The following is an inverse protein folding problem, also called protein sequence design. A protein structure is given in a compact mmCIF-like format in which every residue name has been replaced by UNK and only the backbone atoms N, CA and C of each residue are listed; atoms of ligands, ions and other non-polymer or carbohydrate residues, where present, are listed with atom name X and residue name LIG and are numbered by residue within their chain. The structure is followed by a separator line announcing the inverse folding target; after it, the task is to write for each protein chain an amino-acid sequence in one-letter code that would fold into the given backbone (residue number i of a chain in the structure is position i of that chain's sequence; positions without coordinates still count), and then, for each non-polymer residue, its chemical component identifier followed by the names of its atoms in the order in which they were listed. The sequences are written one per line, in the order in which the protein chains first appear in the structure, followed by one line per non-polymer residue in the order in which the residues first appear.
data_IF_364161976655
#
_entry.id   IF_364161976655
#
_cell.length_a   1.000
_cell.length_b   1.000
_cell.length_c   1.000
_cell.angle_alpha   90.00
_cell.angle_beta   90.00
_cell.angle_gamma   90.00
#
_symmetry.space_group_name_H-M   'P 1'
#
loop_
_entity.id
_entity.type
_entity.pdbx_description
1 polymer ?
#
# COMPACT_ATOMS: atom_id res chain seq x y z
N UNK A 1 25.92 -22.40 14.63
CA UNK A 1 24.23 -23.22 14.59
C UNK A 1 24.05 -22.62 12.60
N UNK A 2 24.31 -23.23 11.92
CA UNK A 2 23.94 -22.43 10.70
C UNK A 2 22.69 -22.85 10.43
N UNK A 3 21.19 -22.04 10.50
CA UNK A 3 20.02 -21.93 9.99
C UNK A 3 19.52 -22.04 8.53
N UNK A 4 19.98 -22.97 7.95
CA UNK A 4 18.81 -23.51 6.50
C UNK A 4 17.22 -23.12 6.48
N UNK A 5 16.85 -21.70 5.97
CA UNK A 5 15.80 -21.60 5.69
C UNK A 5 15.25 -21.36 4.28
N UNK A 6 14.32 -22.71 4.07
CA UNK A 6 14.36 -22.46 2.43
C UNK A 6 14.08 -21.32 2.22
N UNK A 7 14.48 -20.24 1.35
CA UNK A 7 13.74 -19.24 0.53
C UNK A 7 12.43 -19.18 -0.59
N UNK A 8 11.58 -19.49 -0.11
CA UNK A 8 10.14 -19.45 -1.07
C UNK A 8 9.88 -18.33 -2.26
N UNK A 9 9.90 -18.80 -3.43
CA UNK A 9 9.67 -18.26 -4.98
C UNK A 9 8.57 -17.34 -4.98
N UNK A 10 9.14 -15.87 -5.08
CA UNK A 10 7.85 -15.18 -5.40
C UNK A 10 7.44 -15.41 -6.71
N UNK A 11 5.71 -16.51 -6.82
CA UNK A 11 5.37 -16.51 -7.84
C UNK A 11 4.25 -15.21 -8.34
N UNK A 12 4.65 -14.27 -9.31
CA UNK A 12 3.51 -13.67 -10.50
C UNK A 12 2.57 -13.40 -10.35
N UNK A 13 1.85 -12.71 -10.28
CA UNK A 13 0.78 -12.24 -10.93
C UNK A 13 0.16 -13.21 -12.36
N UNK A 14 -1.07 -13.28 -12.49
CA UNK A 14 -1.49 -13.73 -13.89
C UNK A 14 -2.62 -14.24 -13.25
N UNK A 15 -3.74 -13.10 -14.20
CA UNK A 15 -5.30 -14.05 -14.88
C UNK A 15 -6.30 -14.40 -14.22
N UNK A 16 -7.25 -13.42 -14.24
CA UNK A 16 -8.70 -13.83 -14.15
C UNK A 16 -9.24 -13.98 -15.11
N UNK A 17 -10.11 -15.26 -15.53
CA UNK A 17 -10.63 -15.27 -16.67
C UNK A 17 -11.97 -15.96 -16.17
N UNK A 18 -13.65 -14.60 -16.53
CA UNK A 18 -14.24 -15.05 -16.77
C UNK A 18 -14.88 -16.31 -16.97
N UNK A 19 -15.97 -16.69 -16.56
CA UNK A 19 -17.68 -17.83 -17.23
C UNK A 19 -18.04 -17.66 -15.67
N UNK A 20 -19.29 -17.14 -15.96
CA UNK A 20 -20.94 -17.43 -16.46
C UNK A 20 -21.58 -18.93 -15.81
N UNK A 21 -22.28 -18.43 -15.34
CA UNK A 21 -23.65 -19.51 -14.92
C UNK A 21 -24.81 -18.71 -14.36
N UNK A 22 -25.76 -18.96 -14.89
CA UNK A 22 -26.83 -19.10 -15.95
C UNK A 22 -27.10 -20.74 -15.07
N UNK A 23 -28.55 -20.01 -14.60
CA UNK A 23 -29.72 -20.93 -14.87
C UNK A 23 -30.57 -19.86 -14.62
N UNK A 24 -31.96 -20.46 -15.56
CA UNK A 24 -33.16 -19.77 -15.67
C UNK A 24 -34.13 -20.63 -14.43
N UNK A 25 -35.04 -19.74 -13.97
CA UNK A 25 -36.46 -20.43 -13.99
C UNK A 25 -37.40 -18.79 -14.62
N UNK A 26 -38.48 -19.27 -15.02
CA UNK A 26 -39.62 -19.09 -15.84
C UNK A 26 -40.34 -17.95 -15.15
N UNK A 27 -40.82 -17.03 -15.71
CA UNK A 27 -42.20 -16.51 -15.12
C UNK A 27 -42.90 -15.58 -16.58
N UNK A 28 -43.98 -16.41 -17.39
CA UNK A 28 -44.38 -16.06 -18.47
C UNK A 28 -45.75 -15.16 -18.29
N UNK A 29 -45.83 -14.03 -19.70
CA UNK A 29 -46.67 -12.92 -19.66
C UNK A 29 -47.75 -12.39 -19.24
N UNK A 30 -47.41 -11.06 -19.19
CA UNK A 30 -48.83 -10.40 -18.90
C UNK A 30 -48.87 -8.85 -20.26
N UNK A 31 -50.10 -8.73 -20.82
CA UNK A 31 -50.27 -8.23 -21.65
C UNK A 31 -49.91 -6.79 -21.82
N UNK A 32 -49.56 -6.22 -23.42
CA UNK A 32 -49.50 -4.52 -23.69
C UNK A 32 -50.97 -4.38 -23.77
N UNK A 33 -50.33 -2.99 -22.80
CA UNK A 33 -51.58 -1.86 -23.14
C UNK A 33 -50.67 -0.67 -23.51
N UNK A 34 -50.93 -0.42 -24.77
CA UNK A 34 -50.14 1.05 -25.06
C UNK A 34 -51.04 2.16 -24.89
N UNK A 35 -49.59 2.94 -23.99
CA UNK A 35 -50.55 4.21 -23.34
C UNK A 35 -49.64 5.56 -23.85
N UNK A 36 -49.87 6.58 -24.73
CA UNK A 36 -48.39 7.24 -25.18
C UNK A 36 -48.32 8.00 -23.15
N UNK A 37 -46.76 7.83 -23.38
CA UNK A 37 -45.81 8.19 -22.04
C UNK A 37 -46.05 10.05 -22.20
N UNK A 38 -46.46 10.25 -20.89
CA UNK A 38 -46.37 12.12 -20.68
C UNK A 38 -44.99 11.86 -20.74
N UNK A 39 -44.44 13.51 -21.71
CA UNK A 39 -43.02 13.27 -21.48
C UNK A 39 -42.49 13.95 -20.12
N UNK A 40 -42.05 12.88 -19.50
CA UNK A 40 -41.37 13.79 -18.40
C UNK A 40 -40.22 14.26 -18.82
N UNK A 41 -40.36 15.75 -18.50
CA UNK A 41 -39.50 17.16 -18.66
C UNK A 41 -38.64 16.70 -17.20
N UNK A 42 -37.16 16.14 -17.40
CA UNK A 42 -36.74 15.83 -16.87
C UNK A 42 -36.21 17.00 -16.68
N UNK A 43 -36.38 17.52 -15.88
CA UNK A 43 -35.60 19.14 -15.64
C UNK A 43 -34.57 18.45 -15.46
N UNK A 44 -33.02 19.05 -15.47
CA UNK A 44 -32.48 18.75 -15.58
C UNK A 44 -31.55 19.70 -14.47
N UNK A 45 -31.94 18.95 -13.11
CA UNK A 45 -31.16 19.59 -11.77
C UNK A 45 -29.96 19.89 -12.01
N UNK A 46 -29.72 20.93 -11.56
CA UNK A 46 -28.00 21.65 -11.50
C UNK A 46 -27.34 20.20 -10.43
N UNK A 47 -26.57 19.43 -11.32
CA UNK A 47 -25.90 18.25 -10.82
C UNK A 47 -24.99 19.13 -9.90
N UNK A 48 -25.63 19.62 -8.24
CA UNK A 48 -24.67 20.04 -7.61
C UNK A 48 -23.30 19.89 -7.45
N UNK A 49 -22.28 20.37 -7.74
CA UNK A 49 -21.24 20.04 -8.00
C UNK A 49 -20.55 19.26 -6.77
N UNK A 50 -20.33 17.81 -6.80
CA UNK A 50 -20.28 16.68 -5.99
C UNK A 50 -18.63 17.52 -5.61
N UNK A 51 -18.73 17.67 -4.44
CA UNK A 51 -16.96 17.88 -3.85
C UNK A 51 -16.09 16.30 -4.35
N UNK A 52 -15.07 17.43 -5.13
CA UNK A 52 -14.39 16.26 -5.79
C UNK A 52 -13.52 16.09 -5.09
N UNK A 53 -12.99 14.70 -4.79
CA UNK A 53 -12.33 13.67 -3.84
C UNK A 53 -11.07 13.91 -4.14
N UNK A 54 -10.01 15.29 -3.81
CA UNK A 54 -8.75 15.19 -4.41
C UNK A 54 -7.94 14.37 -3.77
N UNK A 55 -6.88 13.55 -4.32
CA UNK A 55 -5.99 12.14 -4.38
C UNK A 55 -5.05 12.85 -3.19
N UNK A 56 -4.52 12.38 -2.18
CA UNK A 56 -3.70 12.84 -1.19
C UNK A 56 -2.81 11.59 -1.26
N UNK A 57 -1.13 12.61 -1.49
CA UNK A 57 -0.28 11.83 -2.41
C UNK A 57 0.52 11.56 -0.29
N UNK A 58 1.23 10.61 -0.02
CA UNK A 58 2.26 10.44 1.28
C UNK A 58 3.40 10.44 0.54
N UNK A 59 3.97 11.32 1.35
CA UNK A 59 5.67 11.26 0.75
C UNK A 59 6.34 10.38 2.48
N UNK A 60 7.60 9.47 1.82
CA UNK A 60 8.32 9.62 3.08
C UNK A 60 9.39 9.96 3.26
N UNK A 61 10.18 10.45 4.00
CA UNK A 61 11.11 10.99 3.98
C UNK A 61 12.62 10.85 3.51
N UNK A 62 13.04 9.29 4.12
CA UNK A 62 14.24 9.36 3.69
C UNK A 62 14.00 7.97 2.57
N UNK A 63 15.04 8.31 1.52
CA UNK A 63 15.25 8.13 0.83
C UNK A 63 14.02 8.76 -0.40
N UNK A 64 13.53 9.37 -0.35
CA UNK A 64 12.50 10.12 -0.68
C UNK A 64 12.41 11.66 -1.53
N UNK A 65 12.37 12.08 0.42
CA UNK A 65 12.72 13.17 0.10
C UNK A 65 14.11 13.90 0.89
N UNK A 66 14.55 13.28 0.85
CA UNK A 66 15.86 13.35 1.93
C UNK A 66 17.02 12.23 1.42
N UNK A 67 18.52 12.29 1.01
CA UNK A 67 18.88 10.98 0.72
C UNK A 67 19.09 10.61 2.07
N UNK A 68 19.09 9.01 2.29
CA UNK A 68 19.43 8.68 3.52
C UNK A 68 21.06 8.02 3.66
N UNK A 69 21.07 8.84 5.07
CA UNK A 69 23.06 8.80 4.81
C UNK A 69 23.13 7.42 5.47
N UNK A 70 22.44 6.66 5.62
CA UNK A 70 23.12 5.07 6.86
C UNK A 70 23.84 3.99 5.37
N UNK A 71 24.09 4.12 4.60
CA UNK A 71 24.77 3.34 3.98
C UNK A 71 26.23 3.87 3.53
N UNK A 72 26.37 5.14 3.27
CA UNK A 72 27.63 6.15 2.75
C UNK A 72 28.04 6.98 4.05
N UNK A 73 27.38 7.43 4.77
CA UNK A 73 28.03 8.57 5.39
C UNK A 73 27.65 7.83 6.88
N UNK A 74 27.05 6.95 7.62
CA UNK A 74 27.05 6.28 8.93
C UNK A 74 27.92 5.59 9.12
N UNK A 75 28.83 4.82 8.21
CA UNK A 75 30.00 3.69 7.93
C UNK A 75 31.38 4.59 8.80
N UNK A 76 31.58 5.86 7.89
CA UNK A 76 32.69 6.50 7.34
C UNK A 76 32.16 7.41 8.57
N UNK A 77 31.37 7.86 9.79
CA UNK A 77 31.50 8.49 10.86
C UNK A 77 31.94 7.49 11.95
N UNK A 78 31.66 6.15 12.13
CA UNK A 78 32.09 5.30 12.97
C UNK A 78 33.37 4.68 12.61
N UNK A 79 34.23 5.13 11.39
CA UNK A 79 35.59 4.45 11.05
C UNK A 79 35.00 3.16 11.34
N UNK A 80 33.79 2.89 10.64
CA UNK A 80 33.75 0.99 10.37
C UNK A 80 33.48 0.58 9.29
N UNK A 81 33.45 -0.91 8.65
CA UNK A 81 33.29 -0.94 7.12
C UNK A 81 31.23 -0.63 7.52
N UNK A 82 30.02 -1.01 6.35
CA UNK A 82 28.82 -1.40 6.58
C UNK A 82 28.31 -2.97 7.17
N UNK A 83 29.76 -3.68 6.84
CA UNK A 83 29.89 -5.31 7.53
C UNK A 83 29.60 -5.04 9.03
N UNK A 84 30.73 -4.59 9.37
CA UNK A 84 30.75 -4.40 10.96
C UNK A 84 30.09 -4.00 11.81
N UNK A 85 29.55 -2.51 11.23
CA UNK A 85 28.33 -1.74 12.21
C UNK A 85 26.94 -2.72 11.99
N UNK A 86 26.62 -3.16 10.91
CA UNK A 86 25.82 -4.11 10.93
C UNK A 86 25.35 -5.38 12.24
N UNK A 87 27.04 -5.68 11.77
CA UNK A 87 27.01 -6.85 13.14
C UNK A 87 27.67 -6.23 14.43
N UNK A 88 28.00 -4.96 14.83
CA UNK A 88 28.17 -4.35 16.45
C UNK A 88 26.68 -3.81 16.43
N UNK A 89 25.52 -3.27 15.55
CA UNK A 89 24.50 -3.19 16.14
C UNK A 89 23.65 -4.08 16.83
N UNK A 90 22.86 -3.66 17.64
CA UNK A 90 21.74 -4.89 18.37
C UNK A 90 20.87 -4.83 17.32
N UNK A 91 19.67 -5.87 17.12
CA UNK A 91 19.12 -6.37 16.63
C UNK A 91 17.65 -5.18 16.65
N UNK A 92 17.81 -4.94 18.15
CA UNK A 92 16.09 -3.80 18.05
C UNK A 92 16.80 -2.41 18.35
N UNK A 93 17.09 -2.08 18.75
CA UNK A 93 18.48 -0.50 18.88
C UNK A 93 17.79 0.70 17.94
N UNK A 94 17.66 -0.34 17.19
CA UNK A 94 17.41 1.21 15.49
C UNK A 94 15.32 1.18 15.97
N UNK A 95 14.59 0.17 16.18
CA UNK A 95 13.40 0.36 16.36
C UNK A 95 12.95 1.06 17.81
N UNK A 96 13.84 0.74 18.78
CA UNK A 96 13.36 1.06 19.87
C UNK A 96 13.51 2.53 19.91
N UNK A 97 14.47 3.58 19.19
CA UNK A 97 15.39 4.69 18.80
C UNK A 97 13.74 4.99 18.34
N UNK A 98 13.52 4.78 16.68
CA UNK A 98 12.44 4.80 16.05
C UNK A 98 11.08 5.27 17.01
N UNK A 99 11.09 4.35 18.22
CA UNK A 99 9.49 4.85 18.97
C UNK A 99 10.20 5.58 20.34
N UNK A 100 11.08 5.97 20.56
CA UNK A 100 11.31 7.05 21.86
C UNK A 100 12.07 6.01 22.91
N UNK A 101 12.33 4.38 23.15
CA UNK A 101 12.44 4.09 24.38
C UNK A 101 13.53 4.26 24.05
N UNK A 102 14.85 4.29 23.66
CA UNK A 102 16.00 4.98 24.11
C UNK A 102 16.26 5.94 23.07
N UNK A 103 17.31 6.38 23.55
CA UNK A 103 18.48 7.61 22.72
C UNK A 103 19.64 7.50 21.90
N UNK A 104 19.74 8.15 21.68
CA UNK A 104 20.95 8.67 20.76
C UNK A 104 22.47 7.73 21.13
N UNK A 105 22.72 7.91 22.32
CA UNK A 105 23.75 6.94 23.18
C UNK A 105 24.09 5.56 22.70
N UNK A 106 22.71 5.11 23.70
CA UNK A 106 22.39 3.78 23.47
C UNK A 106 21.72 2.98 22.41
N UNK A 107 22.20 3.65 21.26
CA UNK A 107 21.67 2.88 20.29
C UNK A 107 22.35 1.88 18.96
N UNK A 108 23.64 2.37 19.82
CA UNK A 108 25.07 1.92 19.34
C UNK A 108 25.70 1.01 20.46
N UNK A 109 25.11 1.01 21.58
CA UNK A 109 25.85 0.47 23.00
C UNK A 109 24.86 -0.54 23.19
N UNK A 110 23.90 -0.42 22.55
CA UNK A 110 22.56 -1.50 23.30
C UNK A 110 23.01 -2.74 22.45
#
# INVERSE_FOLDING_TARGET
MVSLLPRAPYLACLGNPTARASTSSLRLPAMSSSAPAPAATAAAEPEASRPRKMPVLLFDVMDTVVRDPFYDHIPSFFQMSMKELLESKHPTSWSEFEMGLINEVRTIEA
#
